data_IF_075627781294
#
_entry.id   IF_075627781294
#
_cell.length_a   1.000
_cell.length_b   1.000
_cell.length_c   1.000
_cell.angle_alpha   90.00
_cell.angle_beta   90.00
_cell.angle_gamma   90.00
#
_symmetry.space_group_name_H-M   'P 1'
#
loop_
_entity.id
_entity.type
_entity.pdbx_description
1 polymer ?
#
# COMPACT_ATOMS: atom_id res chain seq x y z
N UNK A 1 -26.95 13.22 7.62
CA UNK A 1 -28.19 12.13 7.60
C UNK A 1 -28.85 11.55 9.18
N UNK A 2 -30.25 11.40 9.02
CA UNK A 2 -30.91 11.09 10.18
C UNK A 2 -30.60 9.68 10.66
N UNK A 3 -30.67 9.30 12.21
CA UNK A 3 -29.54 8.46 12.54
C UNK A 3 -30.06 7.15 12.05
N UNK A 4 -31.42 6.81 11.49
CA UNK A 4 -31.61 5.57 10.93
C UNK A 4 -31.20 5.46 9.48
N UNK A 5 -30.88 6.30 9.17
CA UNK A 5 -29.51 6.60 7.76
C UNK A 5 -28.55 6.61 8.22
N UNK A 6 -27.30 6.48 9.28
CA UNK A 6 -26.14 6.39 9.76
C UNK A 6 -26.17 5.18 9.62
N UNK A 7 -27.01 4.19 10.41
CA UNK A 7 -26.63 3.12 10.54
C UNK A 7 -26.61 1.59 9.67
N UNK A 8 -26.99 2.22 8.56
CA UNK A 8 -27.50 1.79 7.20
C UNK A 8 -25.55 2.37 6.32
N UNK A 9 -25.51 3.11 6.84
CA UNK A 9 -24.04 3.83 5.65
C UNK A 9 -23.03 3.34 6.95
N UNK A 10 -21.52 3.31 6.00
CA UNK A 10 -20.52 3.40 6.70
C UNK A 10 -19.84 4.65 6.91
N UNK A 11 -20.00 5.11 8.33
CA UNK A 11 -19.82 6.42 8.80
C UNK A 11 -18.10 6.72 8.84
N UNK A 12 -17.17 5.74 8.71
CA UNK A 12 -15.64 5.45 8.88
C UNK A 12 -14.97 5.72 7.36
N UNK A 13 -15.93 5.34 6.70
CA UNK A 13 -15.45 5.40 5.06
C UNK A 13 -15.68 6.50 4.91
N UNK A 14 -14.89 6.99 3.43
CA UNK A 14 -14.35 8.56 2.82
C UNK A 14 -14.35 7.88 1.60
N UNK A 15 -14.51 9.55 0.99
CA UNK A 15 -14.62 9.22 -0.44
C UNK A 15 -12.85 9.45 -1.12
N UNK A 16 -12.39 8.90 -2.45
CA UNK A 16 -11.24 9.13 -2.85
C UNK A 16 -11.36 9.38 -4.41
N UNK A 17 -11.35 10.29 -4.97
CA UNK A 17 -11.11 10.20 -6.30
C UNK A 17 -9.99 10.28 -7.00
N UNK A 18 -9.99 8.98 -7.84
CA UNK A 18 -8.21 7.89 -8.65
C UNK A 18 -8.60 7.54 -9.80
N UNK A 19 -8.20 8.47 -10.93
CA UNK A 19 -8.04 8.55 -12.12
C UNK A 19 -9.48 8.87 -12.64
N UNK A 20 -9.96 9.91 -12.34
CA UNK A 20 -11.47 10.28 -12.70
C UNK A 20 -12.50 9.84 -12.19
N UNK A 21 -12.33 8.69 -11.59
CA UNK A 21 -13.14 7.63 -10.60
C UNK A 21 -13.05 8.28 -9.41
N UNK A 22 -13.99 8.13 -8.89
CA UNK A 22 -14.93 7.77 -7.29
C UNK A 22 -15.00 6.61 -7.00
N UNK A 23 -14.29 6.54 -5.68
CA UNK A 23 -14.42 5.56 -4.50
C UNK A 23 -14.69 5.77 -3.71
N UNK A 24 -15.57 4.80 -2.75
CA UNK A 24 -15.81 5.06 -1.00
C UNK A 24 -15.33 3.43 -0.69
N UNK A 25 -14.65 3.92 0.48
CA UNK A 25 -14.36 2.72 1.21
C UNK A 25 -12.89 2.74 1.92
N UNK A 26 -12.00 2.14 2.27
CA UNK A 26 -10.94 2.03 2.78
C UNK A 26 -9.51 1.78 1.78
N UNK A 27 -8.62 2.40 2.06
CA UNK A 27 -7.49 1.87 1.57
C UNK A 27 -6.69 0.51 2.41
N UNK A 28 -5.75 -0.56 1.97
CA UNK A 28 -5.14 -1.35 2.26
C UNK A 28 -3.41 -1.08 2.07
N UNK A 29 -3.16 -0.43 2.92
CA UNK A 29 -1.60 -0.45 2.38
C UNK A 29 -1.02 -1.44 3.09
N UNK A 30 0.24 -1.76 2.32
CA UNK A 30 1.20 -3.06 2.39
C UNK A 30 2.52 -2.88 2.44
N UNK A 31 3.11 -3.23 3.34
CA UNK A 31 4.89 -3.57 2.94
C UNK A 31 4.97 -5.14 2.75
N UNK A 32 5.64 -5.24 1.56
CA UNK A 32 6.05 -6.39 0.77
C UNK A 32 7.01 -6.70 1.27
N UNK A 33 7.93 -8.00 1.57
CA UNK A 33 9.14 -8.42 1.42
C UNK A 33 9.24 -8.41 -0.07
N UNK A 34 10.30 -8.15 -0.86
CA UNK A 34 11.22 -7.73 -2.09
C UNK A 34 11.38 -9.27 -2.74
N UNK A 35 11.84 -10.36 -1.91
CA UNK A 35 12.49 -12.16 -2.75
C UNK A 35 11.34 -12.52 -2.73
N UNK A 36 10.56 -12.66 -1.75
CA UNK A 36 9.78 -13.61 -1.43
C UNK A 36 7.87 -13.46 -1.94
N UNK A 37 7.65 -12.13 -1.59
CA UNK A 37 6.46 -11.35 -2.32
C UNK A 37 5.72 -11.65 -0.97
N UNK A 38 5.98 -12.02 0.11
CA UNK A 38 5.23 -11.55 1.47
C UNK A 38 4.75 -10.71 1.97
N UNK A 39 3.39 -10.00 2.12
CA UNK A 39 3.33 -9.17 3.01
C UNK A 39 3.59 -9.10 4.51
N UNK A 40 4.71 -8.40 4.82
CA UNK A 40 5.39 -8.14 6.18
C UNK A 40 4.49 -7.47 7.31
N UNK A 41 3.59 -6.18 6.90
CA UNK A 41 2.92 -5.40 7.80
C UNK A 41 1.90 -4.92 6.66
N UNK A 42 0.62 -4.39 7.40
CA UNK A 42 -0.38 -3.78 6.61
C UNK A 42 -0.94 -2.80 7.80
N UNK A 43 -1.59 -1.55 7.13
CA UNK A 43 -2.46 -0.66 7.80
C UNK A 43 -3.64 -0.20 6.67
N UNK A 44 -4.65 -0.47 7.50
CA UNK A 44 -6.07 0.28 7.38
C UNK A 44 -6.48 1.64 7.55
N UNK A 45 -6.70 2.21 6.49
CA UNK A 45 -7.29 3.60 6.62
C UNK A 45 -8.51 4.11 6.11
N UNK A 46 -9.12 5.26 6.39
CA UNK A 46 -10.13 5.27 4.90
C UNK A 46 -9.64 6.18 4.01
N UNK A 47 -10.56 6.00 3.13
CA UNK A 47 -9.97 6.10 1.77
C UNK A 47 -9.02 7.69 1.13
N UNK A 48 -9.69 8.55 2.16
CA UNK A 48 -9.33 9.90 1.94
C UNK A 48 -8.18 10.17 2.69
N UNK A 49 -7.30 9.20 3.44
CA UNK A 49 -5.89 9.62 4.20
C UNK A 49 -4.96 9.74 3.39
N UNK A 50 -4.07 10.62 3.65
CA UNK A 50 -2.54 10.45 1.76
C UNK A 50 -1.76 8.94 2.52
N UNK A 51 -1.17 8.60 1.62
CA UNK A 51 -0.42 7.41 1.77
C UNK A 51 0.97 7.87 2.39
N UNK A 52 1.11 9.10 2.70
CA UNK A 52 2.53 9.43 3.34
C UNK A 52 2.00 8.93 4.71
N UNK A 53 1.35 9.56 5.09
CA UNK A 53 0.82 9.18 7.10
C UNK A 53 0.90 8.26 7.31
N UNK A 54 1.15 7.08 6.88
CA UNK A 54 1.03 5.88 7.48
C UNK A 54 2.97 5.12 6.74
N UNK A 55 2.93 6.08 6.08
CA UNK A 55 4.50 5.36 5.81
C UNK A 55 5.21 4.63 6.79
N UNK A 56 5.70 5.34 7.53
CA UNK A 56 6.25 4.94 9.41
C UNK A 56 5.51 3.75 9.99
N UNK A 57 4.78 3.32 9.91
CA UNK A 57 4.06 1.93 10.57
C UNK A 57 4.60 1.45 10.27
N UNK A 58 4.85 1.41 8.09
CA UNK A 58 4.83 0.01 7.76
C UNK A 58 6.28 -0.45 7.21
N UNK A 59 7.23 0.76 8.10
CA UNK A 59 8.53 0.29 8.03
C UNK A 59 9.21 -1.10 8.77
N UNK A 60 9.97 -1.92 8.36
CA UNK A 60 10.16 -3.13 9.19
C UNK A 60 11.75 -2.81 9.84
N UNK A 61 11.82 -2.35 10.86
CA UNK A 61 13.36 -2.30 10.93
C UNK A 61 13.83 -3.49 11.58
N UNK A 62 13.27 -4.60 11.56
CA UNK A 62 14.16 -5.88 11.69
C UNK A 62 14.25 -6.34 10.15
N UNK A 63 14.19 -6.01 9.12
CA UNK A 63 14.30 -6.55 8.04
C UNK A 63 15.71 -6.56 7.69
N UNK A 64 16.31 -7.71 6.96
CA UNK A 64 17.56 -7.91 6.54
C UNK A 64 18.29 -6.94 5.58
N UNK A 65 17.60 -6.32 4.39
CA UNK A 65 17.75 -5.65 3.98
C UNK A 65 16.95 -3.93 4.50
N UNK A 66 17.84 -2.92 4.40
CA UNK A 66 17.64 -1.49 4.77
C UNK A 66 16.92 -0.65 3.28
N UNK A 67 16.99 -1.50 2.11
CA UNK A 67 16.49 -0.96 0.73
C UNK A 67 14.69 -0.53 1.13
N UNK A 68 14.45 0.75 0.85
CA UNK A 68 12.84 0.84 1.11
C UNK A 68 11.95 1.59 -0.66
N UNK A 69 11.32 0.63 -1.04
CA UNK A 69 10.92 0.82 -2.88
C UNK A 69 9.34 1.52 -2.09
N UNK A 70 9.16 2.73 -2.87
CA UNK A 70 7.77 2.91 -2.48
C UNK A 70 7.37 4.50 -3.86
N UNK A 71 6.00 4.18 -4.26
CA UNK A 71 5.40 5.15 -4.90
C UNK A 71 6.04 6.48 -4.21
N UNK A 72 5.90 7.41 -5.36
CA UNK A 72 6.15 9.19 -5.31
C UNK A 72 4.76 9.68 -4.51
N UNK A 73 3.96 9.11 -3.92
CA UNK A 73 3.35 9.68 -3.37
C UNK A 73 3.62 9.65 -1.75
N UNK A 74 4.46 8.56 -1.50
CA UNK A 74 5.05 8.36 0.11
C UNK A 74 6.11 9.28 0.00
N UNK A 75 6.38 9.76 -0.95
CA UNK A 75 7.68 10.98 -0.82
C UNK A 75 7.22 12.64 -0.37
N UNK A 76 8.01 12.70 1.16
CA UNK A 76 7.92 13.84 1.45
C UNK A 76 9.24 14.44 2.29
N UNK A 77 9.38 15.44 2.63
CA UNK A 77 10.70 15.82 3.34
C UNK A 77 10.59 15.18 4.98
N UNK A 78 9.54 15.07 5.06
CA UNK A 78 9.08 14.37 6.79
C UNK A 78 9.88 12.72 6.14
N UNK A 79 9.16 12.02 5.79
CA UNK A 79 9.43 10.46 5.45
C UNK A 79 10.94 10.72 4.96
N UNK A 80 11.58 11.62 4.55
CA UNK A 80 12.88 11.10 3.62
C UNK A 80 13.93 11.76 4.93
N UNK A 81 14.11 12.27 5.90
CA UNK A 81 14.94 12.48 7.13
C UNK A 81 14.08 11.27 8.30
N UNK A 82 13.22 10.71 7.98
CA UNK A 82 12.48 9.84 9.10
C UNK A 82 13.38 8.20 8.14
N UNK A 83 13.44 7.94 6.67
CA UNK A 83 14.31 7.36 6.32
C UNK A 83 15.92 7.17 6.91
N UNK A 84 16.49 8.35 6.85
CA UNK A 84 17.79 8.56 7.05
C UNK A 84 18.07 8.48 8.59
N UNK A 85 16.83 8.85 9.40
CA UNK A 85 16.94 8.72 10.96
C UNK A 85 17.24 7.25 11.27
N UNK A 86 16.61 6.14 10.41
CA UNK A 86 16.28 4.94 10.59
C UNK A 86 17.41 3.95 9.98
N UNK A 87 18.55 4.83 9.22
CA UNK A 87 19.31 4.27 8.78
C UNK A 87 18.99 3.27 7.06
N UNK A 88 17.45 3.73 6.95
CA UNK A 88 17.20 3.33 5.55
C UNK A 88 17.46 3.50 4.52
N UNK A 89 17.97 2.85 2.99
CA UNK A 89 18.21 3.83 1.98
C UNK A 89 16.92 3.99 1.11
N UNK A 90 16.89 5.19 0.50
CA UNK A 90 15.53 5.39 -0.09
C UNK A 90 15.60 4.96 -1.61
N UNK A 91 14.68 4.48 -1.69
CA UNK A 91 13.79 4.02 -3.29
C UNK A 91 12.87 4.78 -3.16
N UNK A 92 11.99 5.83 -2.98
CA UNK A 92 10.97 6.42 -3.22
C UNK A 92 11.15 6.93 -4.57
N UNK A 93 10.08 6.39 -5.57
CA UNK A 93 9.78 7.20 -7.02
C UNK A 93 9.73 9.04 -6.88
N UNK A 94 10.68 9.60 -7.78
CA UNK A 94 10.33 11.36 -7.94
C UNK A 94 9.51 11.53 -9.01
N UNK A 95 9.07 12.52 -8.09
CA UNK A 95 8.02 12.96 -9.04
C UNK A 95 8.51 14.63 -9.34
N UNK A 96 8.01 14.51 -10.63
CA UNK A 96 8.45 16.32 -11.17
C UNK A 96 6.85 17.00 -10.32
N UNK A 97 7.17 18.84 -10.78
CA UNK A 97 6.54 19.35 -10.38
C UNK A 97 6.41 20.16 -12.03
N UNK A 98 5.16 21.27 -11.45
CA UNK A 98 4.75 22.32 -12.48
C UNK A 98 5.96 23.03 -12.93
N UNK A 99 6.87 23.36 -12.33
CA UNK A 99 8.02 23.92 -12.37
C UNK A 99 9.20 23.66 -12.68
N UNK A 100 9.25 21.87 -12.81
CA UNK A 100 10.60 21.04 -12.54
C UNK A 100 10.06 19.68 -13.39
N UNK A 101 10.45 19.80 -14.51
CA UNK A 101 10.42 18.66 -15.05
C UNK A 101 11.61 17.63 -14.77
N UNK A 102 11.02 15.99 -14.13
CA UNK A 102 11.93 15.15 -14.06
C UNK A 102 13.08 14.63 -15.48
N UNK A 103 14.51 14.75 -15.08
CA UNK A 103 15.65 14.80 -15.61
C UNK A 103 15.76 13.34 -16.62
N UNK A 104 16.27 12.96 -17.56
CA UNK A 104 16.49 11.05 -18.28
C UNK A 104 17.16 10.36 -16.78
N UNK A 105 17.72 10.86 -16.42
CA UNK A 105 18.26 10.54 -15.21
C UNK A 105 17.32 9.85 -14.03
N UNK A 106 16.60 10.77 -13.14
CA UNK A 106 15.67 10.71 -12.53
C UNK A 106 14.67 9.78 -13.15
N UNK A 107 14.11 10.24 -14.47
CA UNK A 107 13.27 8.85 -15.05
C UNK A 107 13.82 7.39 -15.34
N UNK A 108 15.55 7.37 -15.80
CA UNK A 108 15.73 5.86 -15.63
C UNK A 108 15.61 5.28 -14.09
N UNK A 109 16.18 5.94 -13.52
CA UNK A 109 16.27 5.51 -12.08
C UNK A 109 14.86 5.31 -11.60
N UNK A 110 13.79 6.19 -11.97
CA UNK A 110 12.08 5.78 -11.59
C UNK A 110 12.03 4.55 -12.35
N UNK A 111 12.05 4.16 -13.43
CA UNK A 111 11.62 2.71 -14.17
C UNK A 111 12.28 1.63 -13.74
N UNK A 112 13.88 2.09 -13.07
CA UNK A 112 14.73 0.61 -12.01
C UNK A 112 13.38 0.79 -10.59
N UNK A 113 13.22 1.58 -10.27
CA UNK A 113 12.36 1.59 -8.93
C UNK A 113 10.73 0.75 -9.10
N UNK A 114 10.34 1.33 -10.38
CA UNK A 114 9.20 0.68 -10.92
C UNK A 114 9.43 -0.88 -11.02
N UNK A 115 10.09 -1.34 -11.81
CA UNK A 115 10.77 -2.73 -11.65
C UNK A 115 10.80 -3.51 -9.84
N UNK A 116 10.80 -2.81 -9.17
CA UNK A 116 10.74 -3.51 -7.88
C UNK A 116 9.54 -3.33 -7.38
N UNK A 117 8.79 -2.33 -7.23
CA UNK A 117 7.52 -1.84 -6.87
C UNK A 117 6.79 -2.65 -7.54
N UNK A 118 6.60 -3.06 -8.80
CA UNK A 118 5.42 -3.77 -9.63
C UNK A 118 5.41 -5.17 -8.77
N UNK A 119 6.04 -5.50 -7.91
CA UNK A 119 5.83 -6.71 -6.99
C UNK A 119 4.59 -6.90 -5.99
N UNK A 120 4.34 -5.23 -5.58
CA UNK A 120 2.69 -4.88 -5.00
C UNK A 120 1.80 -5.44 -5.80
N UNK A 121 2.13 -4.65 -7.21
CA UNK A 121 0.77 -4.99 -8.53
C UNK A 121 0.03 -6.50 -8.24
N UNK A 122 1.33 -7.56 -8.20
CA UNK A 122 0.90 -9.27 -7.71
C UNK A 122 0.36 -9.39 -7.13
N UNK A 123 0.77 -8.81 -5.37
CA UNK A 123 -0.24 -8.84 -4.39
C UNK A 123 -1.61 -8.90 -4.48
N UNK A 124 -1.97 -7.57 -5.10
CA UNK A 124 -3.31 -7.40 -5.50
C UNK A 124 -3.73 -7.92 -6.05
N UNK A 125 -3.06 -8.35 -7.13
CA UNK A 125 -3.54 -8.91 -8.73
C UNK A 125 -4.23 -10.36 -8.07
N UNK A 126 -3.23 -11.18 -7.95
CA UNK A 126 -3.46 -12.40 -6.46
C UNK A 126 -4.71 -12.46 -5.33
N UNK A 127 -4.69 -11.57 -4.73
CA UNK A 127 -5.71 -10.76 -4.00
C UNK A 127 -7.36 -10.70 -4.71
N UNK A 128 -7.03 -10.20 -5.75
CA UNK A 128 -7.91 -10.06 -6.83
C UNK A 128 -8.57 -11.64 -7.42
N UNK A 129 -8.28 -12.24 -7.52
CA UNK A 129 -8.13 -13.56 -8.40
C UNK A 129 -8.89 -14.30 -7.48
N UNK A 130 -7.85 -13.89 -6.17
CA UNK A 130 -8.47 -15.26 -5.09
C UNK A 130 -9.94 -14.68 -4.45
N UNK A 131 -10.16 -13.48 -3.94
CA UNK A 131 -11.64 -12.83 -3.30
C UNK A 131 -12.58 -12.92 -4.52
N UNK A 132 -12.31 -12.57 -5.72
CA UNK A 132 -13.03 -12.47 -6.95
C UNK A 132 -14.01 -10.94 -7.44
N UNK A 133 -13.26 -10.12 -6.05
CA UNK A 133 -13.62 -8.47 -5.98
C UNK A 133 -12.66 -8.42 -4.49
N UNK A 134 -12.54 -7.09 -4.57
CA UNK A 134 -11.76 -5.79 -3.72
C UNK A 134 -13.03 -5.28 -2.86
N UNK A 135 -14.44 -5.80 -3.34
CA UNK A 135 -15.80 -4.81 -2.55
C UNK A 135 -15.69 -5.75 -1.25
N UNK A 136 -15.87 -4.73 -0.43
CA UNK A 136 -15.92 -4.62 1.47
C UNK A 136 -17.69 -5.18 1.38
N UNK A 137 -17.75 -6.04 2.28
CA UNK A 137 -19.35 -5.96 1.95
C UNK A 137 -19.48 -6.15 3.57
N UNK A 138 -18.82 -4.97 4.23
CA UNK A 138 -18.72 -4.84 5.80
C UNK A 138 -18.95 -2.93 6.10
N UNK A 139 -19.76 -2.76 7.64
CA UNK A 139 -19.91 -1.63 7.62
C UNK A 139 -19.15 -1.14 8.80
N UNK A 140 -17.90 -0.48 8.81
CA UNK A 140 -17.08 0.23 10.01
C UNK A 140 -15.82 -0.46 9.62
N UNK A 141 -15.31 0.75 10.20
CA UNK A 141 -13.69 0.09 10.20
C UNK A 141 -12.79 -0.84 10.54
N UNK A 142 -13.34 -1.29 11.92
CA UNK A 142 -13.18 -2.67 12.23
C UNK A 142 -13.31 -3.97 11.82
N UNK A 143 -14.61 -4.02 11.38
CA UNK A 143 -15.12 -4.90 10.18
C UNK A 143 -14.02 -4.86 8.94
N UNK A 144 -13.88 -3.96 8.61
CA UNK A 144 -13.34 -3.73 7.50
C UNK A 144 -11.51 -4.07 7.00
N UNK A 145 -11.02 -3.48 8.45
CA UNK A 145 -9.32 -3.88 9.17
C UNK A 145 -9.71 -5.15 8.92
N UNK A 146 -10.26 -6.03 9.72
CA UNK A 146 -10.52 -7.70 9.92
C UNK A 146 -10.52 -8.33 8.21
N UNK A 147 -11.84 -7.58 7.75
CA UNK A 147 -11.45 -8.46 6.68
C UNK A 147 -10.37 -8.49 5.75
N UNK A 148 -9.72 -7.30 5.63
CA UNK A 148 -8.60 -6.90 5.00
C UNK A 148 -7.59 -7.83 5.58
N UNK A 149 -7.58 -7.60 6.44
CA UNK A 149 -6.24 -8.79 7.43
C UNK A 149 -6.34 -10.06 7.17
N UNK A 150 -7.72 -10.58 7.16
CA UNK A 150 -7.82 -11.73 6.38
C UNK A 150 -7.45 -12.02 4.85
N UNK A 151 -7.69 -11.20 4.67
CA UNK A 151 -7.34 -11.44 2.92
C UNK A 151 -6.08 -11.16 2.53
N UNK A 152 -5.08 -10.50 3.39
CA UNK A 152 -3.57 -10.38 3.41
C UNK A 152 -2.86 -11.65 3.81
N UNK A 153 -3.85 -12.16 4.83
CA UNK A 153 -3.09 -13.67 5.98
C UNK A 153 -3.46 -14.70 4.85
N UNK A 154 -4.35 -14.61 4.16
CA UNK A 154 -4.72 -15.95 2.94
C UNK A 154 -4.01 -15.83 1.62
N UNK A 155 -4.07 -14.43 1.32
CA UNK A 155 -2.70 -14.60 0.15
C UNK A 155 -1.04 -15.22 0.80
N UNK A 156 -0.66 -14.50 2.22
CA UNK A 156 0.49 -15.08 2.46
C UNK A 156 0.47 -16.60 2.68
N UNK A 157 -0.71 -17.57 2.84
CA UNK A 157 -0.76 -18.86 2.85
C UNK A 157 -0.50 -19.09 1.56
N UNK A 158 -1.19 -18.71 0.28
CA UNK A 158 -1.69 -18.96 -0.91
C UNK A 158 0.29 -18.40 -1.40
N UNK A 159 0.92 -17.71 -1.06
CA UNK A 159 2.05 -17.28 -1.53
C UNK A 159 3.21 -18.60 -0.89
N UNK A 160 3.06 -18.44 0.79
CA UNK A 160 3.86 -19.73 1.37
C UNK A 160 3.69 -20.92 0.77
N UNK A 161 2.49 -21.65 0.32
CA UNK A 161 2.55 -22.89 -0.36
C UNK A 161 3.26 -22.25 -1.82
N UNK A 162 3.23 -21.99 -2.57
CA UNK A 162 3.43 -21.75 -3.94
C UNK A 162 5.18 -21.84 -3.56
N UNK A 163 5.82 -21.35 -2.77
CA UNK A 163 7.38 -20.80 -2.45
C UNK A 163 7.78 -22.64 -2.12
N UNK A 164 6.94 -23.14 -1.32
CA UNK A 164 7.42 -24.38 -0.79
C UNK A 164 7.14 -25.22 -1.95
N UNK A 165 6.50 -25.29 -2.76
CA UNK A 165 6.20 -26.12 -3.79
C UNK A 165 7.38 -26.12 -5.08
N UNK A 166 7.85 -24.78 -4.97
CA UNK A 166 9.00 -24.34 -6.28
C UNK A 166 10.44 -24.82 -5.57
N UNK A 167 10.46 -24.53 -4.20
CA UNK A 167 11.89 -24.80 -3.95
C UNK A 167 12.40 -26.22 -3.69
#
# INVERSE_FOLDING_TARGET
>A
WTDTKKRQKDVDARWVKKNGKNYYGYKNHVSVDVKYKLIRGYAVTDAAVHDSQVFEELLDEHNSSRDVYADSAYRSEESLKRLEELKFREHVQRKGCKNRKLTKWELQGNRTRSKIRSRIEHVFGVQTMLAGTLILRCIGKIRARAKIGLRNLAYNMYRFRMLVATG
#
